data_IF_361531295615
#
_entry.id   IF_361531295615
#
_cell.length_a   1.000
_cell.length_b   1.000
_cell.length_c   1.000
_cell.angle_alpha   90.00
_cell.angle_beta   90.00
_cell.angle_gamma   90.00
#
_symmetry.space_group_name_H-M   'P 1'
#
loop_
_entity.id
_entity.type
_entity.pdbx_description
1 polymer ?
#
# COMPACT_ATOMS: atom_id res chain seq x y z
N UNK A 1 6.65 -23.26 3.17
CA UNK A 1 5.73 -21.92 3.86
C UNK A 1 6.06 -21.27 4.59
N UNK A 2 6.18 -20.12 4.03
CA UNK A 2 6.68 -18.84 5.14
C UNK A 2 5.46 -18.19 6.33
N UNK A 3 5.72 -17.66 7.17
CA UNK A 3 4.93 -17.16 8.16
C UNK A 3 3.97 -16.61 7.27
N UNK A 4 2.06 -16.91 8.28
CA UNK A 4 1.10 -16.21 7.42
C UNK A 4 0.82 -14.96 8.60
N UNK A 5 1.25 -15.08 9.38
CA UNK A 5 0.44 -13.81 10.14
C UNK A 5 1.35 -13.03 10.82
N UNK A 6 1.19 -12.20 11.51
CA UNK A 6 2.49 -11.09 12.30
C UNK A 6 1.89 -9.87 12.29
N UNK A 7 2.74 -8.96 12.14
CA UNK A 7 2.68 -7.36 13.11
C UNK A 7 3.05 -6.87 11.21
N UNK A 8 1.92 -5.44 11.13
CA UNK A 8 2.70 -4.49 10.28
C UNK A 8 3.12 -3.65 11.37
N UNK A 9 4.65 -2.87 11.20
CA UNK A 9 5.36 -1.59 12.12
C UNK A 9 5.12 -0.53 11.28
N UNK A 10 4.44 0.33 12.27
CA UNK A 10 4.13 1.99 11.63
C UNK A 10 5.68 2.79 11.35
N UNK A 11 6.02 3.31 10.28
CA UNK A 11 7.27 3.88 10.36
C UNK A 11 8.65 3.54 11.06
N UNK A 12 8.97 2.45 10.59
CA UNK A 12 9.98 1.08 10.93
C UNK A 12 11.13 1.70 10.74
N UNK A 13 11.32 2.62 9.90
CA UNK A 13 13.00 3.59 9.97
C UNK A 13 12.25 4.66 11.23
N UNK A 14 11.90 4.82 11.25
CA UNK A 14 11.49 6.03 12.57
C UNK A 14 11.92 6.04 14.37
N UNK A 15 12.46 4.74 14.78
CA UNK A 15 12.55 4.60 15.88
C UNK A 15 13.52 5.64 16.83
N UNK A 16 14.85 5.55 15.80
CA UNK A 16 16.03 6.29 16.42
C UNK A 16 16.18 7.80 15.80
N UNK A 17 16.65 9.00 16.41
CA UNK A 17 17.20 10.33 16.81
C UNK A 17 18.43 10.01 16.46
N UNK A 18 18.95 10.99 16.08
CA UNK A 18 20.75 11.96 16.15
C UNK A 18 20.97 11.98 17.57
N UNK A 19 21.71 11.65 18.33
CA UNK A 19 22.01 12.32 19.48
C UNK A 19 21.93 14.03 19.30
N UNK A 20 21.71 14.35 20.62
CA UNK A 20 21.29 16.13 20.92
C UNK A 20 20.15 16.36 19.79
N UNK A 21 19.35 16.22 19.06
CA UNK A 21 18.48 16.74 18.29
C UNK A 21 19.08 17.49 17.27
N UNK A 22 19.49 17.50 16.77
CA UNK A 22 20.39 18.72 15.98
C UNK A 22 18.94 19.75 15.28
N UNK A 23 19.20 20.52 15.04
CA UNK A 23 18.39 21.53 14.13
C UNK A 23 18.23 21.10 12.68
N UNK A 24 17.46 20.87 12.16
CA UNK A 24 17.55 20.43 10.28
C UNK A 24 18.55 21.70 9.42
N UNK A 25 19.21 21.58 8.49
CA UNK A 25 19.21 22.70 8.06
C UNK A 25 18.52 23.49 6.85
N UNK A 26 17.63 22.84 6.63
CA UNK A 26 16.11 23.16 6.53
C UNK A 26 14.83 23.07 6.78
N UNK A 27 14.80 23.88 7.48
CA UNK A 27 13.23 24.04 8.16
C UNK A 27 11.97 23.88 7.01
N UNK A 28 12.09 23.89 5.76
CA UNK A 28 10.91 23.48 4.83
C UNK A 28 10.94 22.17 4.60
N UNK A 29 11.68 21.26 5.08
CA UNK A 29 11.68 19.99 4.83
C UNK A 29 10.61 19.23 5.46
N UNK A 30 10.49 19.92 6.42
CA UNK A 30 9.14 19.65 7.33
C UNK A 30 7.84 19.23 6.99
N UNK A 31 7.71 20.18 5.83
CA UNK A 31 6.04 21.05 5.30
C UNK A 31 5.68 20.30 4.20
N UNK A 32 6.85 18.95 3.79
CA UNK A 32 7.05 18.43 2.38
C UNK A 32 6.19 16.80 2.73
N UNK A 33 6.57 16.16 3.98
CA UNK A 33 6.67 15.20 3.89
C UNK A 33 5.00 14.34 4.93
N UNK A 34 4.11 14.52 4.07
CA UNK A 34 3.05 13.82 4.49
C UNK A 34 3.63 11.81 4.48
N UNK A 35 4.50 11.55 3.46
CA UNK A 35 5.57 10.35 3.35
C UNK A 35 6.80 10.66 3.65
N UNK A 36 7.64 11.54 4.07
CA UNK A 36 8.61 11.86 3.63
C UNK A 36 9.72 11.71 5.06
N UNK A 37 11.12 11.44 5.20
CA UNK A 37 11.82 10.71 5.99
C UNK A 37 12.53 11.87 6.33
N UNK A 38 12.77 12.32 7.37
CA UNK A 38 14.21 13.28 8.20
C UNK A 38 15.30 12.43 8.48
N UNK A 39 16.14 12.37 7.93
CA UNK A 39 17.36 11.62 8.47
C UNK A 39 18.36 11.54 9.20
N UNK A 40 17.70 12.99 10.38
CA UNK A 40 18.03 13.08 11.61
C UNK A 40 17.38 12.70 12.43
N UNK A 41 16.22 12.31 12.04
CA UNK A 41 15.09 11.53 13.25
C UNK A 41 14.30 10.35 12.64
N UNK A 42 14.80 9.79 11.70
CA UNK A 42 14.91 8.23 10.87
C UNK A 42 15.87 7.71 10.54
N UNK A 43 15.94 6.42 9.93
CA UNK A 43 16.85 5.75 9.57
C UNK A 43 18.13 6.34 10.24
N UNK A 44 18.57 5.59 11.42
CA UNK A 44 19.30 5.71 12.03
C UNK A 44 20.17 4.21 11.82
N UNK A 45 21.46 3.88 12.29
CA UNK A 45 22.20 2.73 12.37
C UNK A 45 21.34 1.77 12.69
N UNK A 46 21.34 2.34 14.64
CA UNK A 46 21.00 1.64 16.19
C UNK A 46 19.62 0.98 15.37
N UNK A 47 18.69 1.32 14.45
CA UNK A 47 17.24 0.63 14.48
C UNK A 47 17.10 -0.64 13.97
N UNK A 48 18.43 -1.12 13.21
CA UNK A 48 18.77 -2.36 12.50
C UNK A 48 18.78 -3.54 13.90
N UNK A 49 19.74 -3.28 14.91
CA UNK A 49 19.58 -3.78 15.93
C UNK A 49 18.57 -4.13 16.90
N UNK A 50 17.51 -3.38 16.54
CA UNK A 50 16.60 -3.76 17.39
C UNK A 50 15.50 -4.54 16.19
N UNK A 51 15.75 -4.37 15.07
CA UNK A 51 15.04 -5.37 14.14
C UNK A 51 15.40 -6.83 14.16
N UNK A 52 16.65 -7.02 14.29
CA UNK A 52 17.66 -8.43 14.72
C UNK A 52 16.84 -8.80 16.03
N UNK A 53 16.77 -8.17 16.47
CA UNK A 53 16.14 -8.27 18.31
C UNK A 53 14.75 -8.99 17.69
N UNK A 54 13.91 -8.16 16.85
CA UNK A 54 12.52 -8.83 16.97
C UNK A 54 12.18 -9.38 16.35
N UNK A 55 13.11 -10.12 15.00
CA UNK A 55 13.48 -10.95 14.14
C UNK A 55 13.73 -12.46 15.21
N UNK A 56 14.70 -12.45 15.65
CA UNK A 56 14.58 -13.90 16.57
C UNK A 56 13.41 -13.89 17.66
N UNK A 57 12.52 -12.87 18.12
CA UNK A 57 11.75 -13.02 18.93
C UNK A 57 10.27 -13.71 18.01
N UNK A 58 10.30 -13.10 16.43
CA UNK A 58 9.30 -13.40 15.71
C UNK A 58 9.74 -14.66 14.93
N UNK A 59 10.71 -15.60 14.85
CA UNK A 59 11.11 -16.66 14.67
C UNK A 59 10.93 -17.39 15.58
N UNK A 60 11.12 -17.39 16.68
CA UNK A 60 10.93 -17.95 18.33
C UNK A 60 8.77 -18.86 18.44
N UNK A 61 8.53 -18.41 17.38
CA UNK A 61 6.54 -18.38 17.91
C UNK A 61 6.41 -19.93 16.75
N UNK A 62 5.45 -20.60 16.56
CA UNK A 62 5.48 -21.49 16.26
C UNK A 62 3.84 -21.56 15.78
N UNK A 63 3.56 -21.02 14.63
CA UNK A 63 4.50 -20.89 13.28
C UNK A 63 5.29 -19.64 13.82
N UNK A 64 6.18 -19.40 12.73
CA UNK A 64 7.01 -18.20 13.08
C UNK A 64 5.93 -17.18 12.64
N UNK A 65 6.16 -15.75 13.03
CA UNK A 65 5.38 -14.78 12.86
C UNK A 65 6.38 -13.81 11.98
N UNK A 66 5.34 -13.15 10.94
CA UNK A 66 6.05 -12.06 9.36
C UNK A 66 6.00 -10.73 10.26
N UNK A 67 7.09 -9.97 9.91
CA UNK A 67 7.16 -8.87 10.45
C UNK A 67 7.06 -7.95 9.17
N UNK A 68 6.15 -7.10 8.73
CA UNK A 68 6.01 -6.06 7.40
C UNK A 68 6.60 -4.99 8.42
N UNK A 69 7.73 -4.19 7.31
CA UNK A 69 8.13 -2.55 7.84
C UNK A 69 7.39 -1.69 7.22
N UNK A 70 6.71 -0.65 7.43
CA UNK A 70 6.62 0.46 6.75
C UNK A 70 7.86 1.25 6.58
N UNK A 71 8.63 1.40 5.29
CA UNK A 71 9.72 2.38 5.23
C UNK A 71 10.09 3.05 4.21
N UNK A 72 9.64 3.95 4.30
CA UNK A 72 9.33 5.37 3.87
C UNK A 72 10.80 6.06 3.23
N UNK A 73 11.72 4.96 2.74
CA UNK A 73 13.07 5.60 2.04
C UNK A 73 13.14 4.66 0.74
N UNK A 74 14.41 5.65 0.30
CA UNK A 74 14.64 5.03 -1.30
C UNK A 74 15.08 3.32 -0.76
N UNK A 75 14.82 3.10 -2.04
CA UNK A 75 14.32 1.27 -2.34
C UNK A 75 15.51 0.65 -1.84
N UNK A 76 17.07 1.23 -2.04
CA UNK A 76 18.68 0.79 -1.39
C UNK A 76 18.56 0.92 -0.10
N UNK A 77 18.27 1.70 0.07
CA UNK A 77 18.38 2.29 1.96
C UNK A 77 16.94 1.28 3.06
N UNK A 78 15.75 1.13 1.90
CA UNK A 78 14.42 0.33 2.71
C UNK A 78 15.15 -1.47 2.44
N UNK A 79 15.61 -2.13 1.30
CA UNK A 79 16.43 -2.93 1.26
C UNK A 79 16.99 -3.27 2.40
N UNK A 80 17.91 -2.69 3.33
CA UNK A 80 18.61 -3.09 4.51
C UNK A 80 17.67 -3.03 5.48
N UNK A 81 16.05 -2.80 5.54
CA UNK A 81 15.42 -3.66 6.63
C UNK A 81 15.43 -4.72 6.23
N UNK A 82 14.98 -5.56 5.60
CA UNK A 82 14.56 -7.14 4.78
C UNK A 82 15.87 -7.90 4.80
N UNK A 83 17.12 -7.85 5.22
CA UNK A 83 18.18 -8.43 5.30
C UNK A 83 17.49 -10.08 6.12
N UNK A 84 18.22 -11.06 6.04
CA UNK A 84 18.11 -12.21 6.42
C UNK A 84 17.54 -12.13 8.01
N UNK A 85 18.54 -11.61 8.71
CA UNK A 85 18.18 -11.63 10.01
C UNK A 85 16.93 -10.48 10.63
N UNK A 86 16.34 -9.56 9.62
CA UNK A 86 16.12 -8.23 10.09
C UNK A 86 14.30 -8.60 10.03
N UNK A 87 13.82 -7.55 9.15
CA UNK A 87 11.80 -7.82 8.80
C UNK A 87 12.16 -8.73 8.13
N UNK A 88 10.77 -9.37 7.93
CA UNK A 88 10.54 -10.32 6.22
C UNK A 88 10.31 -9.26 5.22
N UNK A 89 9.36 -8.62 5.44
CA UNK A 89 9.03 -7.60 4.49
C UNK A 89 8.75 -5.98 4.90
N UNK A 90 9.42 -5.18 3.62
CA UNK A 90 8.90 -3.75 4.14
C UNK A 90 8.18 -3.45 2.94
N UNK A 91 7.11 -2.18 2.92
CA UNK A 91 6.46 -1.63 2.42
C UNK A 91 6.91 -1.04 0.84
N UNK A 92 6.86 -1.36 -0.04
CA UNK A 92 7.52 -0.42 -1.47
C UNK A 92 7.20 0.76 -1.77
N UNK A 93 7.49 1.90 -1.12
CA UNK A 93 6.88 3.24 -1.40
C UNK A 93 7.18 4.13 -2.40
N UNK A 94 8.36 3.80 -2.87
CA UNK A 94 8.87 3.61 -4.26
C UNK A 94 7.80 3.39 -5.10
N UNK A 95 7.11 2.37 -5.51
CA UNK A 95 5.71 1.93 -5.98
C UNK A 95 4.63 2.52 -5.63
N UNK A 96 4.63 2.53 -4.55
CA UNK A 96 3.38 3.31 -4.20
C UNK A 96 2.80 4.69 -4.13
N UNK A 97 4.23 5.74 -4.57
CA UNK A 97 4.06 7.07 -4.67
C UNK A 97 4.32 7.42 -6.59
N UNK A 98 4.79 6.05 -7.10
CA UNK A 98 5.07 6.04 -8.38
C UNK A 98 3.77 6.77 -9.27
N UNK A 99 3.61 8.04 -10.14
CA UNK A 99 2.64 8.39 -11.27
C UNK A 99 1.97 7.30 -11.87
N UNK A 100 0.95 7.22 -12.80
CA UNK A 100 0.68 7.14 -13.72
C UNK A 100 1.31 7.17 -14.88
N UNK A 101 2.81 6.31 -14.99
CA UNK A 101 3.25 6.57 -15.80
C UNK A 101 4.43 5.10 -16.28
N UNK A 102 4.22 4.38 -17.11
CA UNK A 102 5.06 3.11 -17.93
C UNK A 102 6.35 3.01 -17.37
N UNK A 103 7.01 4.44 -18.21
CA UNK A 103 8.68 4.19 -17.51
C UNK A 103 9.17 4.42 -16.15
N UNK A 104 7.98 5.03 -15.32
CA UNK A 104 8.04 5.63 -13.84
C UNK A 104 7.43 4.07 -13.06
N UNK A 105 6.84 3.06 -13.17
CA UNK A 105 6.48 2.37 -12.74
C UNK A 105 7.57 1.03 -13.20
N UNK A 106 8.30 0.78 -14.42
CA UNK A 106 9.39 0.11 -14.79
C UNK A 106 10.70 0.08 -13.60
N UNK A 107 10.97 1.59 -13.82
CA UNK A 107 12.20 1.94 -12.91
C UNK A 107 11.80 1.79 -11.85
N UNK A 108 10.57 1.85 -10.88
CA UNK A 108 10.33 1.13 -9.44
C UNK A 108 10.42 0.09 -9.28
N UNK A 109 9.69 -0.79 -10.53
CA UNK A 109 9.95 -2.04 -10.31
C UNK A 109 11.55 -3.00 -10.04
N UNK A 110 12.07 -2.88 -11.25
CA UNK A 110 13.32 -2.61 -11.42
C UNK A 110 14.31 -2.44 -10.34
N UNK A 111 14.20 -1.76 -9.77
CA UNK A 111 14.58 -1.46 -8.22
C UNK A 111 14.23 -1.94 -7.20
N UNK A 112 12.96 -2.16 -6.72
CA UNK A 112 12.72 -2.56 -5.87
C UNK A 112 13.05 -4.46 -5.95
N UNK A 113 12.99 -4.68 -7.26
CA UNK A 113 13.35 -6.54 -8.05
C UNK A 113 14.78 -6.18 -7.17
N UNK A 114 15.87 -5.40 -8.17
CA UNK A 114 17.39 -5.47 -7.24
C UNK A 114 17.57 -5.57 -6.19
N UNK A 115 16.61 -4.75 -5.69
CA UNK A 115 16.80 -4.18 -3.66
C UNK A 115 16.52 -5.83 -2.62
N UNK A 116 15.38 -6.54 -3.52
CA UNK A 116 15.17 -7.93 -3.06
C UNK A 116 16.73 -8.64 -3.64
N UNK A 117 16.45 -9.02 -4.10
CA UNK A 117 17.68 -10.11 -4.90
C UNK A 117 18.80 -9.92 -3.92
N UNK A 118 18.96 -8.20 -3.88
CA UNK A 118 20.17 -8.09 -2.98
C UNK A 118 20.15 -8.50 -1.45
N UNK A 119 18.70 -8.56 -1.17
CA UNK A 119 18.78 -8.77 0.21
C UNK A 119 18.32 -10.19 0.91
N UNK A 120 17.61 -11.01 -0.40
CA UNK A 120 17.22 -12.10 -0.27
C UNK A 120 15.85 -12.38 0.15
N UNK A 121 15.25 -11.23 -0.02
CA UNK A 121 13.55 -10.83 0.58
C UNK A 121 13.00 -10.90 -0.21
N UNK A 122 11.45 -11.21 -0.39
CA UNK A 122 10.56 -11.01 -1.39
C UNK A 122 10.26 -9.40 -1.38
N UNK A 123 9.64 -9.05 -2.41
CA UNK A 123 9.21 -7.73 -2.88
C UNK A 123 8.10 -7.90 -2.03
N UNK A 124 7.63 -6.65 -1.46
CA UNK A 124 6.25 -5.95 -1.79
C UNK A 124 5.70 -4.86 -2.29
N UNK A 125 4.45 -5.39 -3.14
CA UNK A 125 3.53 -4.04 -4.14
C UNK A 125 2.19 -3.47 -3.59
N UNK A 126 2.04 -2.30 -3.23
CA UNK A 126 1.22 -1.28 -2.99
C UNK A 126 1.00 -0.51 -3.63
N UNK A 127 0.02 -0.20 -4.06
CA UNK A 127 -0.70 1.26 -4.67
C UNK A 127 -1.56 2.32 -3.88
N UNK A 128 -2.38 1.38 -2.94
CA UNK A 128 -3.46 2.01 -2.40
C UNK A 128 -3.14 1.34 -0.52
N UNK A 129 -3.23 2.15 0.26
CA UNK A 129 -3.37 1.97 1.79
C UNK A 129 -4.31 3.32 2.65
N UNK A 130 -3.76 3.23 3.51
CA UNK A 130 -5.09 4.29 4.30
C UNK A 130 -4.31 5.74 4.76
N UNK A 131 -3.16 5.88 3.85
CA UNK A 131 -2.92 7.28 3.94
C UNK A 131 -1.98 8.06 2.13
N UNK A 132 -2.96 7.41 1.17
CA UNK A 132 -2.83 7.97 -0.15
C UNK A 132 -4.09 8.08 -0.62
N UNK A 133 -4.27 8.69 -1.27
CA UNK A 133 -5.21 8.91 -2.13
C UNK A 133 -5.36 8.04 -3.19
N UNK A 134 -6.93 7.59 -3.06
CA UNK A 134 -7.21 5.97 -3.90
C UNK A 134 -6.77 6.33 -5.26
N UNK A 135 -6.41 4.72 -6.01
CA UNK A 135 -5.12 5.03 -7.07
C UNK A 135 -6.04 4.87 -8.41
N UNK A 136 -8.15 5.08 -7.89
CA UNK A 136 -8.80 5.38 -9.23
C UNK A 136 -9.11 6.77 -9.36
N UNK A 137 -8.86 7.51 -8.31
CA UNK A 137 -8.94 9.03 -8.31
C UNK A 137 -7.04 10.06 -8.82
N UNK A 138 -5.90 8.51 -8.04
CA UNK A 138 -4.95 9.30 -7.92
C UNK A 138 -4.01 9.67 -9.76
N UNK A 139 -4.79 8.42 -10.34
CA UNK A 139 -4.46 8.06 -11.45
C UNK A 139 -5.41 8.92 -12.59
N UNK A 140 -6.42 9.22 -11.94
CA UNK A 140 -7.62 10.10 -12.87
C UNK A 140 -6.86 11.47 -12.86
N UNK A 141 -5.82 12.21 -14.05
CA UNK A 141 -5.67 13.66 -13.83
C UNK A 141 -6.84 14.28 -14.16
N UNK A 142 -6.69 15.88 -14.16
CA UNK A 142 -8.45 16.20 -14.33
C UNK A 142 -8.46 16.48 -16.01
N UNK A 143 -9.31 16.00 -16.81
CA UNK A 143 -9.12 16.20 -17.74
C UNK A 143 -9.25 14.84 -18.45
N UNK A 144 -8.66 13.63 -17.92
CA UNK A 144 -8.58 12.84 -18.54
C UNK A 144 -9.84 11.92 -19.02
N UNK A 145 -10.71 12.09 -18.88
CA UNK A 145 -11.99 11.45 -19.41
C UNK A 145 -12.51 10.41 -18.91
N UNK A 146 -12.21 10.60 -17.77
CA UNK A 146 -12.96 9.04 -16.69
C UNK A 146 -12.25 7.98 -16.14
N UNK A 147 -10.65 7.76 -16.81
CA UNK A 147 -10.05 6.56 -17.20
C UNK A 147 -9.36 6.38 -15.61
N UNK A 148 -9.38 6.87 -14.79
CA UNK A 148 -9.06 6.38 -13.31
C UNK A 148 -9.60 5.53 -12.98
N UNK A 149 -10.83 4.56 -12.96
CA UNK A 149 -11.44 3.24 -12.83
C UNK A 149 -10.48 2.14 -14.02
N UNK A 150 -10.65 2.44 -14.94
CA UNK A 150 -9.66 2.03 -15.89
C UNK A 150 -7.89 1.89 -15.27
N UNK A 151 -7.69 2.87 -15.00
CA UNK A 151 -6.08 2.28 -14.54
C UNK A 151 -5.88 1.80 -13.52
N UNK A 152 -6.85 1.98 -12.27
CA UNK A 152 -6.61 1.66 -11.20
C UNK A 152 -6.99 0.06 -11.36
N UNK A 153 -8.04 -0.62 -12.73
CA UNK A 153 -7.85 -1.77 -12.53
C UNK A 153 -6.61 -2.55 -13.38
N UNK A 154 -5.85 -1.89 -14.12
CA UNK A 154 -4.60 -2.29 -14.96
C UNK A 154 -3.42 -2.18 -13.54
N UNK A 155 -3.73 -1.33 -12.74
CA UNK A 155 -2.51 -1.23 -11.54
C UNK A 155 -2.57 -2.39 -11.07
N UNK A 156 -4.15 -2.70 -10.47
CA UNK A 156 -4.13 -3.99 -9.72
C UNK A 156 -3.54 -5.43 -10.50
N UNK A 157 -4.39 -5.67 -11.76
CA UNK A 157 -3.47 -6.98 -12.51
C UNK A 157 -2.03 -7.00 -12.48
N UNK A 158 -1.81 -5.53 -12.67
CA UNK A 158 0.55 -5.29 -13.11
C UNK A 158 0.70 -5.61 -11.51
N UNK A 159 -0.13 -5.41 -10.34
CA UNK A 159 0.92 -5.93 -9.00
C UNK A 159 0.86 -7.70 -9.02
N UNK A 160 -0.74 -7.71 -9.18
CA UNK A 160 -1.07 -9.45 -9.10
C UNK A 160 -0.30 -10.36 -10.08
N UNK A 161 0.27 -9.44 -10.86
CA UNK A 161 1.21 -10.44 -11.82
C UNK A 161 2.59 -10.43 -11.61
N UNK A 162 3.32 -9.66 -10.33
CA UNK A 162 4.76 -9.68 -10.01
C UNK A 162 4.97 -10.20 -8.89
N UNK A 163 6.38 -10.41 -8.99
CA UNK A 163 6.83 -12.01 -7.81
C UNK A 163 6.92 -11.11 -6.63
N UNK A 164 6.39 -11.83 -5.87
CA UNK A 164 6.46 -11.31 -4.53
C UNK A 164 5.50 -10.98 -3.21
N UNK A 165 4.95 -10.25 -2.68
CA UNK A 165 3.74 -10.30 -1.74
C UNK A 165 3.08 -8.72 -2.06
N UNK A 166 1.70 -8.87 -2.78
CA UNK A 166 0.65 -7.76 -2.86
C UNK A 166 0.03 -7.54 -1.71
N UNK A 167 -0.29 -6.26 -1.18
CA UNK A 167 -1.26 -5.79 -0.46
C UNK A 167 -2.32 -4.98 -1.27
N UNK A 168 -3.51 -5.63 -0.87
CA UNK A 168 -4.80 -5.01 -1.44
C UNK A 168 -5.55 -4.31 -0.51
N UNK A 169 -5.58 -3.11 -0.44
CA UNK A 169 -6.40 -1.94 0.56
C UNK A 169 -7.94 -2.11 0.11
N UNK A 170 -8.93 -2.16 0.91
CA UNK A 170 -10.13 -2.70 1.21
C UNK A 170 -10.72 -0.91 0.59
N UNK A 171 -11.63 -1.38 -0.20
CA UNK A 171 -12.28 -0.91 -1.71
C UNK A 171 -11.54 -0.68 -2.92
N UNK A 172 -10.65 -0.86 -2.92
CA UNK A 172 -9.53 -0.81 -4.49
C UNK A 172 -10.03 -2.38 -4.89
N UNK A 173 -10.90 -4.01 -4.26
CA UNK A 173 -11.32 -4.14 -5.33
C UNK A 173 -12.82 -3.80 -5.86
N UNK A 174 -13.16 -2.77 -5.83
CA UNK A 174 -14.51 -1.95 -6.36
C UNK A 174 -13.58 -0.79 -7.31
N UNK A 175 -12.36 -0.71 -7.14
CA UNK A 175 -11.98 0.85 -7.24
C UNK A 175 -12.23 2.02 -7.39
N UNK A 176 -12.72 2.14 -5.99
CA UNK A 176 -13.39 2.89 -5.16
C UNK A 176 -12.44 4.07 -5.62
N UNK A 177 -13.30 5.73 -6.03
CA UNK A 177 -12.65 6.73 -6.01
C UNK A 177 -12.06 7.32 -4.48
N UNK A 178 -11.45 8.06 -4.63
CA UNK A 178 -11.04 8.99 -3.39
C UNK A 178 -12.47 9.61 -2.77
N UNK A 179 -13.37 9.57 -1.96
CA UNK A 179 -14.42 10.45 -1.54
C UNK A 179 -13.99 12.13 -1.10
N UNK A 180 -14.45 13.12 -1.61
CA UNK A 180 -14.60 14.21 -1.23
C UNK A 180 -15.23 14.56 0.13
N UNK A 181 -14.18 14.83 1.58
CA UNK A 181 -14.69 14.87 2.77
C UNK A 181 -15.11 15.88 3.22
N UNK A 182 -15.81 16.90 3.58
CA UNK A 182 -15.96 18.02 3.42
C UNK A 182 -15.23 18.69 4.70
N UNK A 183 -15.00 19.80 4.77
CA UNK A 183 -13.71 20.25 5.94
C UNK A 183 -14.18 20.04 7.13
N UNK A 184 -15.63 20.47 7.58
CA UNK A 184 -16.20 20.45 8.75
C UNK A 184 -16.24 19.10 9.52
N UNK A 185 -16.70 17.84 8.39
CA UNK A 185 -16.02 16.49 8.43
C UNK A 185 -15.06 15.56 8.58
N UNK A 186 -14.24 16.40 8.57
CA UNK A 186 -12.44 15.62 8.61
C UNK A 186 -12.10 15.23 10.22
N UNK A 187 -12.03 14.67 10.04
CA UNK A 187 -11.62 13.59 11.24
C UNK A 187 -9.72 13.53 11.36
N UNK A 188 -8.99 13.11 10.30
CA UNK A 188 -7.65 13.46 10.08
C UNK A 188 -6.81 14.48 11.07
N UNK A 189 -6.38 14.25 11.95
CA UNK A 189 -5.32 14.85 12.60
C UNK A 189 -4.32 16.21 11.55
N UNK A 190 -3.91 15.08 10.67
CA UNK A 190 -3.24 15.97 9.91
C UNK A 190 -3.83 17.26 8.99
N UNK A 191 -4.75 17.39 8.90
CA UNK A 191 -5.76 18.58 8.09
C UNK A 191 -5.23 19.68 8.94
N UNK A 192 -6.00 19.29 10.42
CA UNK A 192 -5.49 20.86 11.00
C UNK A 192 -4.30 21.12 11.16
N UNK A 193 -3.36 20.52 10.99
CA UNK A 193 -1.77 20.74 11.20
C UNK A 193 -1.16 21.48 9.59
N UNK A 194 -1.71 20.79 8.41
CA UNK A 194 -1.16 21.00 7.24
C UNK A 194 -1.91 21.53 5.99
N UNK A 195 -3.49 21.55 6.69
CA UNK A 195 -4.42 21.22 5.07
C UNK A 195 -4.77 20.12 4.27
N UNK A 196 -3.73 19.21 4.30
CA UNK A 196 -3.96 17.86 3.62
C UNK A 196 -4.75 16.57 4.94
N UNK A 197 -5.68 16.27 4.37
CA UNK A 197 -6.19 14.93 5.10
C UNK A 197 -5.90 13.91 4.19
N UNK A 198 -5.99 12.57 5.30
CA UNK A 198 -6.31 11.32 4.43
C UNK A 198 -7.40 10.86 4.34
N UNK A 199 -8.62 11.69 5.04
CA UNK A 199 -9.93 11.09 5.20
C UNK A 199 -10.61 10.27 4.32
N UNK A 200 -10.09 10.80 3.03
CA UNK A 200 -10.94 10.27 1.63
C UNK A 200 -10.87 9.11 1.14
N UNK A 201 -9.65 8.37 1.85
CA UNK A 201 -9.08 7.04 1.32
C UNK A 201 -10.06 6.09 2.93
N UNK A 202 -10.25 6.73 3.95
CA UNK A 202 -11.05 5.89 5.16
C UNK A 202 -12.30 6.22 5.02
N UNK A 203 -12.99 6.79 4.24
CA UNK A 203 -14.52 6.62 4.32
C UNK A 203 -14.64 5.29 4.36
N UNK A 204 -15.87 4.81 5.36
CA UNK A 204 -16.34 3.50 5.52
C UNK A 204 -16.74 2.55 4.05
N UNK A 205 -16.55 1.23 3.51
CA UNK A 205 -17.00 0.97 2.57
C UNK A 205 -18.46 0.63 2.16
N UNK A 206 -18.94 0.80 1.05
CA UNK A 206 -20.33 0.67 0.73
C UNK A 206 -20.68 -1.01 0.43
N UNK A 207 -21.34 -1.44 0.71
CA UNK A 207 -21.92 -2.81 1.16
C UNK A 207 -22.86 -3.09 0.40
N UNK A 208 -24.21 -2.43 0.35
CA UNK A 208 -25.22 -2.29 -0.25
C UNK A 208 -25.58 -1.03 -0.68
N UNK A 209 -26.45 -1.13 -2.43
CA UNK A 209 -26.95 -0.11 -2.98
C UNK A 209 -27.87 0.92 -1.92
N UNK A 210 -28.42 0.30 -1.23
CA UNK A 210 -29.69 1.41 -0.39
C UNK A 210 -28.60 2.41 0.27
N UNK A 211 -28.47 3.62 0.37
CA UNK A 211 -27.92 4.57 1.05
C UNK A 211 -28.27 4.51 3.00
N UNK A 212 -29.01 3.79 3.38
CA UNK A 212 -29.47 3.55 4.65
C UNK A 212 -28.20 3.37 5.69
N UNK A 213 -27.68 3.52 6.70
CA UNK A 213 -26.57 3.26 7.62
C UNK A 213 -25.38 3.62 6.91
N UNK A 214 -24.94 4.44 6.23
CA UNK A 214 -24.34 4.90 5.01
C UNK A 214 -23.51 2.95 4.53
N UNK A 215 -24.74 3.32 3.47
CA UNK A 215 -24.37 2.25 2.32
C UNK A 215 -24.18 0.72 3.16
N UNK A 216 -25.41 0.53 4.37
CA UNK A 216 -25.16 -1.02 4.99
C UNK A 216 -23.70 -1.04 5.81
N UNK A 217 -22.66 0.02 6.23
CA UNK A 217 -21.98 -0.01 6.96
C UNK A 217 -21.70 0.07 8.45
N UNK A 218 -23.33 0.95 9.04
CA UNK A 218 -23.87 1.15 10.23
C UNK A 218 -25.19 0.77 10.24
N UNK A 219 -25.01 0.30 11.53
CA UNK A 219 -27.38 0.10 11.73
C UNK A 219 -28.24 1.55 11.28
N UNK A 220 -28.74 0.96 10.43
CA UNK A 220 -30.04 1.78 9.80
C UNK A 220 -30.54 2.88 11.09
N UNK A 221 -30.18 4.43 10.40
CA UNK A 221 -30.46 5.48 11.40
C UNK A 221 -29.17 5.89 11.84
N UNK A 222 -28.15 5.09 12.47
CA UNK A 222 -26.82 5.64 12.66
C UNK A 222 -25.65 6.27 11.51
N UNK A 223 -25.16 7.30 12.03
CA UNK A 223 -23.92 7.81 11.37
C UNK A 223 -22.80 7.17 11.31
N UNK A 224 -22.35 6.83 10.56
CA UNK A 224 -20.68 6.39 10.43
C UNK A 224 -19.73 8.26 11.07
N UNK A 225 -18.74 8.01 11.09
CA UNK A 225 -17.73 8.46 11.30
C UNK A 225 -16.95 9.69 10.53
N UNK A 226 -17.36 9.23 9.39
CA UNK A 226 -17.17 10.28 7.87
C UNK A 226 -18.10 10.01 7.28
N UNK A 227 -18.30 10.49 6.34
CA UNK A 227 -19.78 10.72 5.16
C UNK A 227 -19.49 9.94 4.38
N UNK A 228 -20.56 8.90 3.85
CA UNK A 228 -19.73 8.49 2.12
C UNK A 228 -20.61 9.32 1.34
N UNK A 229 -19.74 9.53 -0.05
CA UNK A 229 -19.99 10.44 -1.40
C UNK A 229 -21.74 9.65 -1.91
N UNK A 230 -22.28 10.84 -2.49
CA UNK A 230 -23.47 9.85 -3.23
C UNK A 230 -23.29 9.42 -4.20
N UNK A 231 -23.82 8.28 -4.46
CA UNK A 231 -23.87 7.27 -5.43
C UNK A 231 -22.85 5.63 -5.15
N UNK A 232 -21.98 6.25 -4.20
CA UNK A 232 -21.12 4.92 -3.59
C UNK A 232 -22.06 4.00 -3.64
N UNK A 233 -23.56 3.79 -3.62
CA UNK A 233 -24.17 2.40 -3.34
C UNK A 233 -24.38 1.67 -4.62
N UNK A 234 -24.10 2.46 -6.29
CA UNK A 234 -23.93 1.45 -7.62
C UNK A 234 -22.42 1.34 -7.35
N UNK A 235 -21.25 1.17 -6.70
CA UNK A 235 -19.80 0.88 -6.28
C UNK A 235 -19.89 -0.42 -5.29
N UNK A 236 -21.33 -0.27 -4.40
CA UNK A 236 -20.84 -1.49 -3.68
C UNK A 236 -20.83 -2.71 -3.78
N UNK A 237 -20.42 -3.58 -2.82
CA UNK A 237 -20.56 -4.60 -2.60
C UNK A 237 -21.76 -5.68 -3.49
N UNK A 238 -23.03 -5.23 -3.18
CA UNK A 238 -24.19 -5.78 -3.62
C UNK A 238 -24.47 -4.91 -5.35
N UNK A 239 -23.78 -4.14 -5.23
CA UNK A 239 -23.89 -3.74 -6.95
C UNK A 239 -22.61 -4.75 -8.03
N UNK A 240 -21.67 -4.77 -7.01
CA UNK A 240 -20.52 -5.64 -7.86
C UNK A 240 -20.50 -7.22 -7.70
N UNK A 241 -21.03 -7.37 -6.68
CA UNK A 241 -20.97 -9.26 -6.87
C UNK A 241 -21.87 -9.82 -8.00
N UNK A 242 -21.57 -10.62 -8.72
CA UNK A 242 -22.09 -11.42 -9.56
C UNK A 242 -22.22 -10.74 -11.16
N UNK A 243 -21.48 -9.44 -11.11
CA UNK A 243 -21.56 -8.87 -11.92
C UNK A 243 -20.25 -8.93 -12.61
N UNK A 244 -20.42 -9.72 -13.87
CA UNK A 244 -18.76 -10.34 -14.85
C UNK A 244 -18.04 -9.00 -15.06
N UNK A 245 -18.65 -7.89 -15.29
CA UNK A 245 -17.65 -6.64 -15.89
C UNK A 245 -17.14 -5.76 -14.35
N UNK A 246 -17.35 -6.54 -13.47
CA UNK A 246 -17.59 -5.61 -12.01
C UNK A 246 -15.43 -5.42 -11.70
N UNK A 247 -15.20 -4.67 -11.37
CA UNK A 247 -13.98 -4.59 -10.53
C UNK A 247 -13.87 -5.80 -9.40
N UNK A 248 -14.92 -6.02 -8.64
CA UNK A 248 -14.77 -7.16 -7.72
C UNK A 248 -14.43 -8.78 -8.64
N UNK A 249 -15.16 -8.79 -9.24
CA UNK A 249 -14.94 -10.08 -9.90
C UNK A 249 -13.60 -9.75 -10.98
N UNK A 250 -13.17 -9.26 -11.74
CA UNK A 250 -11.72 -8.73 -11.88
C UNK A 250 -10.73 -9.28 -10.76
N UNK A 251 -10.84 -8.80 -9.83
CA UNK A 251 -9.80 -8.93 -8.69
C UNK A 251 -10.47 -10.62 -8.46
N UNK A 252 -10.68 -10.88 -8.31
CA UNK A 252 -11.42 -12.33 -7.36
C UNK A 252 -10.70 -13.22 -8.31
N UNK A 253 -11.03 -13.18 -9.59
CA UNK A 253 -10.35 -14.19 -10.77
C UNK A 253 -8.47 -13.30 -10.98
N UNK A 254 -8.09 -12.75 -11.01
CA UNK A 254 -6.81 -12.66 -10.60
C UNK A 254 -5.91 -12.71 -9.66
N UNK A 255 -7.10 -12.91 -8.70
CA UNK A 255 -6.25 -13.56 -7.28
C UNK A 255 -6.31 -14.85 -7.49
N UNK A 256 -7.30 -15.54 -8.04
CA UNK A 256 -7.02 -17.16 -8.23
C UNK A 256 -6.34 -17.45 -8.94
N UNK A 257 -6.01 -16.53 -10.40
CA UNK A 257 -5.25 -16.94 -11.04
C UNK A 257 -3.79 -16.88 -10.65
N UNK A 258 -3.48 -16.01 -10.09
CA UNK A 258 -2.31 -15.78 -9.37
C UNK A 258 -1.84 -17.08 -8.63
N UNK A 259 -3.32 -17.70 -7.27
CA UNK A 259 -2.98 -18.79 -6.91
C UNK A 259 -2.30 -20.04 -8.20
N UNK A 260 -3.20 -20.30 -8.71
CA UNK A 260 -2.93 -21.53 -9.77
C UNK A 260 -1.78 -21.06 -10.45
N UNK A 261 -0.87 -19.98 -11.55
CA UNK A 261 0.05 -19.52 -11.62
C UNK A 261 1.40 -19.84 -10.85
N UNK A 262 0.76 -19.94 -9.13
CA UNK A 262 2.05 -19.85 -8.23
C UNK A 262 2.16 -21.51 -8.14
N UNK A 263 1.00 -22.11 -8.01
CA UNK A 263 1.20 -23.34 -7.86
C UNK A 263 1.44 -24.44 -8.97
N UNK A 264 1.82 -24.00 -10.19
CA UNK A 264 2.25 -24.38 -11.09
C UNK A 264 3.87 -24.10 -11.40
N UNK A 265 4.06 -23.19 -10.39
CA UNK A 265 5.39 -22.73 -10.63
C UNK A 265 5.74 -22.06 -11.50
N UNK A 266 4.93 -21.12 -12.51
CA UNK A 266 5.17 -20.15 -13.31
C UNK A 266 5.07 -19.03 -12.47
N UNK A 267 4.90 -18.42 -11.79
CA UNK A 267 4.57 -17.18 -10.70
C UNK A 267 5.65 -18.04 -9.85
N UNK A 268 6.58 -17.45 -9.23
CA UNK A 268 7.58 -17.13 -8.52
C UNK A 268 7.72 -16.56 -6.99
N UNK A 269 7.89 -16.86 -6.16
CA UNK A 269 7.59 -16.17 -5.22
C UNK A 269 9.31 -15.40 -4.44
N UNK A 270 10.09 -15.29 -4.78
CA UNK A 270 11.09 -14.59 -4.77
C UNK A 270 11.56 -13.61 -6.07
N UNK A 271 12.44 -12.58 -5.56
CA UNK A 271 13.27 -11.69 -6.61
C UNK A 271 14.46 -12.52 -7.14
N UNK A 272 14.92 -13.59 -6.11
CA UNK A 272 16.79 -14.23 -5.87
C UNK A 272 16.08 -15.16 -7.07
N UNK A 273 15.25 -16.05 -7.91
CA UNK A 273 14.90 -17.46 -8.16
C UNK A 273 14.57 -16.61 -9.84
N UNK A 274 14.86 -16.35 -10.73
CA UNK A 274 14.87 -16.07 -12.12
C UNK A 274 14.01 -15.65 -12.53
N UNK A 275 14.25 -14.89 -13.82
CA UNK A 275 14.05 -14.35 -15.01
C UNK A 275 12.64 -13.15 -15.22
N UNK A 276 12.92 -12.31 -14.18
CA UNK A 276 11.61 -11.26 -14.64
C UNK A 276 12.39 -10.95 -15.83
N UNK A 277 11.69 -10.77 -16.82
CA UNK A 277 12.50 -10.27 -17.99
C UNK A 277 10.74 -9.15 -18.49
N UNK A 278 11.63 -7.70 -18.73
CA UNK A 278 10.23 -7.57 -20.05
C UNK A 278 10.11 -7.71 -21.30
N UNK A 279 9.13 -8.35 -21.78
CA UNK A 279 8.94 -8.53 -22.76
C UNK A 279 9.11 -6.92 -23.66
N UNK A 280 10.33 -7.45 -24.53
CA UNK A 280 10.82 -6.23 -25.80
C UNK A 280 9.62 -5.14 -25.76
N UNK A 281 9.88 -3.73 -25.33
CA UNK A 281 9.00 -2.45 -25.92
C UNK A 281 8.41 -2.04 -27.07
#
# INVERSE_FOLDING_TARGET
HGPRHGLRIDVAHGLFKAPGLPDLPDASVQRRLLLGSNALASDREEVHDVYRRWRRLADGYSPPRCLVGEVNLPADRAARYVREDELHLSFAFVFLRAPWDAAAWRAAIDDLLRGGEASGAPVTWVTDNHDVCRSASRYAPAGDGGRGVARARAAVLVMLALPGTVYLYQGQELALPEADVPAEQRQDPAWFRSGMSRDGCRVPLPWTIDAAGSHGFSPAGAASWLPQPPGWGALSIEAADGDEASTLTLVRRAVQLRGELRRDGVLRGSAATVGFGWLDS
#
